data_IF_229825484885
#
_entry.id   IF_229825484885
#
_cell.length_a   1.000
_cell.length_b   1.000
_cell.length_c   1.000
_cell.angle_alpha   90.00
_cell.angle_beta   90.00
_cell.angle_gamma   90.00
#
_symmetry.space_group_name_H-M   'P 1'
#
loop_
_entity.id
_entity.type
_entity.pdbx_description
1 polymer ?
#
# COMPACT_ATOMS: atom_id res chain seq x y z
N UNK A 1 62.99 33.59 1.04
CA UNK A 1 63.42 34.14 -0.44
C UNK A 1 62.22 34.42 -1.08
N UNK A 2 61.57 35.98 -1.42
CA UNK A 2 61.80 36.15 -2.59
C UNK A 2 60.60 35.71 -3.67
N UNK A 3 59.67 36.98 -4.10
CA UNK A 3 59.29 38.15 -3.99
C UNK A 3 57.63 38.30 -5.03
N UNK A 4 56.91 39.69 -3.97
CA UNK A 4 55.97 40.31 -4.47
C UNK A 4 56.05 40.54 -6.14
N UNK A 5 54.91 40.30 -7.11
CA UNK A 5 54.74 42.03 -8.13
C UNK A 5 53.20 41.70 -8.24
N UNK A 6 52.82 42.72 -7.69
CA UNK A 6 51.02 43.49 -7.70
C UNK A 6 51.22 44.29 -9.28
N UNK A 7 50.35 44.67 -9.81
CA UNK A 7 50.35 45.20 -10.92
C UNK A 7 48.63 45.88 -10.97
N UNK A 8 48.59 46.95 -10.66
CA UNK A 8 47.44 48.07 -10.61
C UNK A 8 47.22 48.64 -12.20
N UNK A 9 46.01 48.28 -13.07
CA UNK A 9 46.00 49.14 -13.96
C UNK A 9 44.01 49.60 -13.62
N UNK A 10 44.12 50.58 -13.82
CA UNK A 10 42.96 51.61 -13.46
C UNK A 10 42.19 52.29 -14.50
N UNK A 11 41.29 52.11 -14.57
CA UNK A 11 39.98 53.25 -15.51
C UNK A 11 39.62 52.94 -16.42
N UNK A 12 38.41 52.97 -16.91
CA UNK A 12 37.77 53.73 -18.09
C UNK A 12 36.47 53.82 -17.63
N UNK A 13 35.90 55.07 -17.39
CA UNK A 13 34.49 55.09 -17.20
C UNK A 13 33.97 55.47 -18.83
N UNK A 14 32.45 54.70 -19.00
CA UNK A 14 31.63 55.21 -20.44
C UNK A 14 30.35 55.02 -19.73
N UNK A 15 29.91 56.01 -19.67
CA UNK A 15 28.19 56.54 -19.17
C UNK A 15 27.67 56.65 -20.75
N UNK A 16 26.33 55.83 -21.09
CA UNK A 16 25.59 55.80 -22.35
C UNK A 16 23.92 55.46 -21.79
N UNK A 17 23.57 56.42 -21.65
CA UNK A 17 22.08 56.51 -21.29
C UNK A 17 21.26 56.12 -22.05
N UNK A 18 19.96 55.39 -21.50
CA UNK A 18 18.73 56.23 -22.25
C UNK A 18 18.15 54.69 -23.33
N UNK A 19 17.20 53.90 -22.35
CA UNK A 19 16.30 53.20 -23.17
C UNK A 19 15.53 52.48 -22.86
N UNK A 20 14.10 53.32 -22.29
CA UNK A 20 13.04 52.94 -21.34
C UNK A 20 12.47 52.56 -22.40
N UNK A 21 12.32 51.04 -22.39
CA UNK A 21 11.80 49.65 -23.40
C UNK A 21 10.91 49.34 -21.63
N UNK A 22 9.55 49.82 -21.95
CA UNK A 22 8.56 49.24 -21.41
C UNK A 22 8.12 47.68 -21.34
N UNK A 23 8.62 46.59 -20.77
CA UNK A 23 8.02 45.50 -20.93
C UNK A 23 6.78 46.07 -20.17
N UNK A 24 5.89 45.16 -21.03
CA UNK A 24 4.75 44.69 -19.81
C UNK A 24 4.95 44.09 -19.10
N UNK A 25 4.36 43.59 -17.95
CA UNK A 25 4.44 42.88 -16.68
C UNK A 25 3.21 42.00 -17.47
N UNK A 26 4.12 40.79 -18.51
CA UNK A 26 2.19 39.92 -18.25
C UNK A 26 2.68 39.37 -17.11
N UNK A 27 1.51 39.37 -16.10
CA UNK A 27 0.98 38.62 -14.84
C UNK A 27 0.71 37.26 -15.36
N UNK A 28 1.91 36.66 -15.30
CA UNK A 28 1.79 34.81 -15.34
C UNK A 28 1.39 35.31 -13.86
N UNK A 29 -0.02 34.90 -14.22
CA UNK A 29 -1.27 34.32 -12.93
C UNK A 29 -0.81 33.23 -12.63
N UNK A 30 0.09 33.09 -11.40
CA UNK A 30 0.22 31.80 -11.05
C UNK A 30 -1.27 30.83 -10.82
N UNK A 31 -1.06 30.30 -11.80
CA UNK A 31 -2.65 29.02 -11.36
C UNK A 31 -2.14 28.40 -10.04
N UNK A 32 -2.80 29.12 -9.31
CA UNK A 32 -3.00 29.07 -7.70
C UNK A 32 -3.43 26.96 -7.59
N UNK A 33 -1.96 26.13 -7.22
CA UNK A 33 -2.41 24.85 -7.31
C UNK A 33 -1.90 24.05 -8.62
N UNK A 34 -0.94 24.57 -9.58
CA UNK A 34 0.05 23.75 -10.05
C UNK A 34 1.72 23.75 -9.38
N UNK A 35 1.84 22.58 -8.37
CA UNK A 35 3.13 22.05 -7.84
C UNK A 35 3.21 20.66 -7.37
N UNK A 36 4.70 20.44 -7.28
CA UNK A 36 4.97 19.37 -6.97
C UNK A 36 4.02 18.92 -5.74
N UNK A 37 3.61 17.56 -5.91
CA UNK A 37 3.46 16.54 -4.53
C UNK A 37 3.79 16.00 -3.80
N UNK A 38 4.27 15.76 -2.93
CA UNK A 38 4.50 15.19 -2.03
C UNK A 38 3.78 13.92 -1.18
N UNK A 39 3.91 12.56 -1.27
CA UNK A 39 3.23 11.68 -0.68
C UNK A 39 3.93 10.67 0.49
N UNK A 40 3.30 9.90 1.22
CA UNK A 40 3.60 8.75 2.11
C UNK A 40 3.13 7.95 2.09
N UNK A 41 3.57 6.63 2.54
CA UNK A 41 2.72 5.63 3.08
C UNK A 41 2.68 4.31 3.17
N UNK A 42 2.20 3.53 2.46
CA UNK A 42 2.12 2.00 2.18
C UNK A 42 2.87 1.61 1.15
N UNK A 43 3.56 0.63 1.28
CA UNK A 43 4.54 -0.01 0.44
C UNK A 43 3.79 -0.80 -0.79
N UNK A 44 2.41 -1.87 -0.15
CA UNK A 44 1.81 -2.63 -0.97
C UNK A 44 1.57 -1.69 -2.08
N UNK A 45 0.94 -0.37 -2.06
CA UNK A 45 0.84 0.28 -3.07
C UNK A 45 2.54 1.26 -3.77
N UNK A 46 3.68 0.88 -3.41
CA UNK A 46 4.88 1.68 -3.87
C UNK A 46 4.87 0.87 -5.58
N UNK A 47 4.62 -0.31 -5.80
CA UNK A 47 5.25 -0.38 -7.18
C UNK A 47 4.58 0.61 -8.43
N UNK A 48 3.12 -0.10 -7.93
CA UNK A 48 1.56 0.71 -8.70
C UNK A 48 2.21 2.51 -8.67
N UNK A 49 2.60 3.15 -7.84
CA UNK A 49 2.90 4.36 -7.64
C UNK A 49 3.65 4.98 -8.26
N UNK A 50 5.18 4.02 -8.21
CA UNK A 50 6.07 4.00 -9.29
C UNK A 50 6.04 4.12 -10.72
N UNK A 51 5.04 3.65 -11.13
CA UNK A 51 4.00 3.89 -12.77
C UNK A 51 3.48 5.08 -12.63
N UNK A 52 2.52 5.76 -11.54
CA UNK A 52 2.03 6.25 -11.68
C UNK A 52 2.67 8.00 -11.62
N UNK A 53 3.88 7.72 -11.03
CA UNK A 53 4.81 9.31 -11.08
C UNK A 53 5.36 9.19 -12.34
N UNK A 54 5.89 8.06 -13.12
CA UNK A 54 7.10 8.33 -14.21
C UNK A 54 5.47 8.85 -15.52
N UNK A 55 4.84 7.92 -15.27
CA UNK A 55 3.52 8.47 -16.64
C UNK A 55 2.86 9.69 -16.51
N UNK A 56 2.49 9.81 -14.67
CA UNK A 56 2.13 11.26 -14.76
C UNK A 56 2.50 12.33 -15.10
N UNK A 57 4.14 12.31 -14.61
CA UNK A 57 4.85 13.49 -14.96
C UNK A 57 4.71 13.66 -16.63
N UNK A 58 5.16 12.63 -16.89
CA UNK A 58 5.12 12.89 -18.63
C UNK A 58 4.33 12.54 -19.13
N UNK A 59 3.06 12.74 -19.16
CA UNK A 59 1.63 13.29 -19.27
C UNK A 59 1.03 14.89 -18.77
N UNK A 60 1.66 15.20 -17.75
CA UNK A 60 1.05 16.12 -17.04
C UNK A 60 2.54 17.43 -17.09
N UNK A 61 4.08 17.15 -17.04
CA UNK A 61 4.75 18.18 -16.59
C UNK A 61 5.00 18.18 -14.96
N UNK A 62 3.91 17.72 -14.25
CA UNK A 62 3.45 17.65 -12.96
C UNK A 62 4.09 16.76 -12.20
N UNK A 63 5.11 16.92 -10.88
CA UNK A 63 5.56 15.44 -10.56
C UNK A 63 5.25 15.27 -8.74
N UNK A 64 5.29 14.00 -8.46
CA UNK A 64 4.66 13.63 -7.72
C UNK A 64 6.22 12.59 -7.11
N UNK A 65 6.56 12.79 -5.45
CA UNK A 65 7.00 11.90 -5.08
C UNK A 65 6.51 11.43 -3.60
N UNK A 66 6.87 9.74 -3.31
CA UNK A 66 6.30 8.98 -2.61
C UNK A 66 7.33 8.36 -1.64
N UNK A 67 7.30 8.31 -0.54
CA UNK A 67 8.29 7.73 0.36
C UNK A 67 7.13 6.74 0.99
N UNK A 68 8.18 5.12 0.77
CA UNK A 68 6.66 3.95 0.76
C UNK A 68 7.68 3.78 2.55
N UNK A 69 7.09 4.02 3.10
CA UNK A 69 7.38 4.21 4.51
C UNK A 69 6.58 2.98 5.66
N UNK A 70 5.37 2.34 4.95
CA UNK A 70 4.40 1.82 5.47
C UNK A 70 3.03 2.34 5.78
N UNK A 71 2.06 1.85 5.93
CA UNK A 71 0.56 2.70 6.21
C UNK A 71 0.69 3.61 7.35
N UNK A 72 1.05 3.13 8.53
CA UNK A 72 1.52 3.80 9.81
C UNK A 72 2.46 5.29 9.73
N UNK A 73 3.02 5.00 8.68
CA UNK A 73 3.97 6.28 8.55
C UNK A 73 2.89 7.65 7.80
N UNK A 74 2.33 6.68 6.95
CA UNK A 74 2.04 8.03 6.07
C UNK A 74 0.77 8.30 6.65
N UNK A 75 -0.22 7.58 7.48
CA UNK A 75 -1.03 7.83 8.55
C UNK A 75 -0.51 9.18 9.74
N UNK A 76 0.68 8.76 9.83
CA UNK A 76 1.32 9.85 10.93
C UNK A 76 1.96 11.45 9.95
N UNK A 77 2.28 10.84 8.53
CA UNK A 77 2.54 12.30 8.04
C UNK A 77 2.02 13.10 7.93
N UNK A 78 0.28 12.44 7.37
CA UNK A 78 -0.37 12.96 7.06
C UNK A 78 -1.35 13.89 7.94
N UNK A 79 -1.56 13.42 9.04
CA UNK A 79 -1.61 13.55 10.23
C UNK A 79 -1.04 15.06 10.86
N UNK A 80 0.15 15.27 10.84
CA UNK A 80 1.29 15.89 10.98
C UNK A 80 0.99 17.00 10.16
N UNK A 81 0.07 16.61 9.21
CA UNK A 81 0.45 17.85 7.84
C UNK A 81 1.79 18.22 7.15
N UNK A 82 2.93 16.75 7.13
CA UNK A 82 3.98 17.09 6.46
C UNK A 82 4.07 16.55 5.11
N UNK A 83 3.30 16.25 4.43
CA UNK A 83 2.81 15.23 3.32
C UNK A 83 1.65 16.23 2.52
N UNK A 84 1.75 16.46 1.73
CA UNK A 84 0.43 16.33 0.52
C UNK A 84 -0.82 15.27 0.60
N UNK A 85 -0.56 13.82 0.27
CA UNK A 85 -1.49 12.89 1.05
C UNK A 85 -0.67 11.75 1.77
N UNK A 86 -1.43 10.86 2.39
CA UNK A 86 -0.48 10.08 2.76
C UNK A 86 -1.81 8.53 1.89
N UNK A 87 -0.74 7.41 2.01
CA UNK A 87 -1.41 6.49 1.48
C UNK A 87 -1.56 5.20 2.26
N UNK A 88 -2.75 4.07 2.73
CA UNK A 88 -2.58 3.22 3.47
C UNK A 88 -3.75 2.33 3.54
N UNK A 89 -3.52 0.94 3.58
CA UNK A 89 -4.07 -0.66 3.50
C UNK A 89 -5.07 -0.39 4.16
N UNK A 90 -5.17 0.33 5.67
CA UNK A 90 -6.09 -0.10 5.98
C UNK A 90 -6.52 1.40 6.49
N UNK A 91 -7.84 1.19 6.77
CA UNK A 91 -8.76 2.81 7.05
C UNK A 91 -8.37 3.46 8.30
N UNK A 92 -8.88 4.25 8.18
CA UNK A 92 -8.59 5.53 9.80
C UNK A 92 -9.20 4.18 10.62
N UNK A 93 -8.79 4.76 12.06
CA UNK A 93 -10.24 4.52 13.15
C UNK A 93 -10.23 5.29 13.45
N UNK A 94 -11.36 5.77 14.89
CA UNK A 94 -12.04 6.42 15.35
C UNK A 94 -11.16 7.57 15.50
N UNK A 95 -10.21 6.95 16.61
CA UNK A 95 -9.12 8.40 16.75
C UNK A 95 -8.21 9.02 16.24
N UNK A 96 -7.43 8.12 14.96
CA UNK A 96 -6.87 9.06 14.23
C UNK A 96 -8.04 9.36 12.85
N UNK A 97 -9.16 9.60 12.83
CA UNK A 97 -9.82 10.31 12.06
C UNK A 97 -10.86 11.52 12.65
N UNK A 98 -10.84 11.33 14.52
CA UNK A 98 -10.56 12.38 15.27
C UNK A 98 -9.20 13.52 15.10
N UNK A 99 -8.29 12.96 15.04
CA UNK A 99 -7.43 13.51 15.02
C UNK A 99 -6.52 14.34 13.51
N UNK A 100 -7.76 13.77 12.66
CA UNK A 100 -7.29 14.51 10.93
C UNK A 100 -8.85 14.87 10.69
N UNK A 101 -9.55 15.40 11.44
CA UNK A 101 -10.98 15.73 10.91
C UNK A 101 -11.03 16.19 8.87
N UNK A 102 -10.22 16.59 8.89
CA UNK A 102 -10.55 17.68 7.23
C UNK A 102 -9.76 16.45 6.80
N UNK A 103 -8.94 15.07 6.97
CA UNK A 103 -8.34 14.36 5.93
C UNK A 103 -9.66 12.92 5.75
N UNK A 104 -10.01 13.47 4.25
CA UNK A 104 -11.02 11.91 3.59
C UNK A 104 -9.98 10.75 3.27
N UNK A 105 -10.66 9.51 3.49
CA UNK A 105 -10.48 8.75 2.65
C UNK A 105 -10.68 8.55 0.90
N UNK A 106 -9.84 7.76 0.54
CA UNK A 106 -10.02 7.75 -0.99
C UNK A 106 -9.90 6.44 -1.51
N UNK A 107 -10.47 5.19 -1.97
CA UNK A 107 -10.09 3.97 -2.32
C UNK A 107 -9.64 4.13 -3.77
N UNK A 108 -8.15 4.08 -4.03
CA UNK A 108 -7.85 4.27 -5.26
C UNK A 108 -6.82 3.25 -5.92
N UNK A 109 -6.66 2.08 -4.91
CA UNK A 109 -6.43 0.60 -5.79
C UNK A 109 -6.72 -0.48 -5.23
N UNK A 110 -6.96 -1.26 -5.89
CA UNK A 110 -7.49 -2.50 -4.98
C UNK A 110 -6.74 -4.10 -5.28
N UNK A 111 -5.65 -4.39 -4.30
CA UNK A 111 -4.85 -5.81 -4.22
C UNK A 111 -5.46 -6.54 -3.05
N UNK A 112 -4.20 -7.63 -3.17
CA UNK A 112 -4.33 -8.40 -1.64
C UNK A 112 -3.02 -8.16 -1.01
N UNK A 113 -3.05 -8.87 0.08
CA UNK A 113 -2.17 -9.54 1.19
C UNK A 113 -1.78 -10.83 0.48
N UNK A 114 -0.70 -11.04 0.39
CA UNK A 114 -0.51 -12.78 0.30
C UNK A 114 0.37 -13.37 0.99
N UNK A 115 -0.28 -14.00 1.84
CA UNK A 115 0.45 -15.47 2.42
C UNK A 115 1.57 -16.17 1.03
N UNK A 116 3.00 -15.87 1.95
CA UNK A 116 3.91 -16.21 0.77
C UNK A 116 5.08 -17.27 1.77
N UNK A 117 5.86 -18.34 0.83
CA UNK A 117 6.48 -19.45 1.41
C UNK A 117 7.54 -19.52 1.34
N UNK A 118 8.56 -19.92 1.57
CA UNK A 118 10.40 -20.49 1.24
C UNK A 118 10.35 -21.75 2.00
N UNK A 119 10.38 -22.68 1.27
CA UNK A 119 10.04 -24.06 1.44
C UNK A 119 10.77 -25.39 0.69
N UNK A 120 12.02 -25.42 0.73
CA UNK A 120 13.32 -26.31 0.08
C UNK A 120 11.73 -27.53 -0.56
N UNK A 121 12.02 -27.92 -1.31
CA UNK A 121 11.50 -28.80 -2.47
C UNK A 121 9.77 -29.39 -1.94
N UNK A 122 8.92 -28.04 -1.93
CA UNK A 122 7.64 -27.99 -1.37
C UNK A 122 7.02 -26.92 -2.89
N UNK A 123 6.76 -27.58 -3.62
CA UNK A 123 5.56 -26.51 -5.15
C UNK A 123 4.83 -25.48 -4.11
N UNK A 124 4.59 -24.60 -5.00
CA UNK A 124 3.08 -23.48 -5.22
C UNK A 124 2.15 -23.84 -4.78
N UNK A 125 0.94 -23.70 -3.96
CA UNK A 125 -0.19 -23.53 -4.20
C UNK A 125 -0.68 -24.38 -3.34
N UNK A 126 0.49 -24.29 -1.90
CA UNK A 126 -0.13 -24.75 -0.80
C UNK A 126 -1.34 -25.12 0.16
N UNK A 127 -2.18 -25.46 0.46
CA UNK A 127 -3.39 -25.35 1.17
C UNK A 127 -3.45 -25.09 2.68
N UNK A 128 -3.62 -23.29 2.91
CA UNK A 128 -4.22 -23.14 4.16
C UNK A 128 -5.14 -22.49 4.92
N UNK A 129 -5.76 -22.96 5.65
CA UNK A 129 -6.76 -22.25 6.23
C UNK A 129 -6.84 -21.31 7.21
N UNK A 130 -7.73 -20.29 7.52
CA UNK A 130 -7.41 -19.24 8.43
C UNK A 130 -7.13 -19.81 9.70
N UNK A 131 -7.73 -20.82 10.80
CA UNK A 131 -7.17 -21.06 11.75
C UNK A 131 -5.80 -21.56 12.17
N UNK A 132 -5.32 -22.28 10.85
CA UNK A 132 -3.68 -23.12 10.91
C UNK A 132 -2.86 -21.93 10.85
N UNK A 133 -3.21 -21.00 9.92
CA UNK A 133 -2.58 -19.63 9.39
C UNK A 133 -2.41 -19.06 10.96
N UNK A 134 -3.75 -18.74 11.81
CA UNK A 134 -3.34 -17.78 13.03
C UNK A 134 -2.61 -18.66 14.05
N UNK A 135 -2.70 -19.93 13.90
CA UNK A 135 -2.19 -21.17 14.55
C UNK A 135 -0.25 -20.74 14.46
N UNK A 136 0.11 -20.54 13.42
CA UNK A 136 1.19 -20.33 12.93
C UNK A 136 2.07 -19.31 13.86
N UNK A 137 1.44 -18.24 13.71
CA UNK A 137 1.78 -16.58 13.80
C UNK A 137 1.60 -16.65 15.48
N UNK A 138 0.74 -18.10 16.08
CA UNK A 138 0.86 -17.81 17.42
C UNK A 138 2.15 -19.13 17.98
N UNK A 139 2.47 -19.05 17.09
CA UNK A 139 3.64 -20.17 17.48
C UNK A 139 3.75 -21.22 18.01
N UNK A 140 2.12 -21.75 17.64
CA UNK A 140 1.46 -23.29 18.00
C UNK A 140 1.65 -24.23 16.89
N UNK A 141 1.76 -24.16 16.02
CA UNK A 141 2.63 -24.68 14.82
C UNK A 141 4.15 -24.39 14.15
N UNK A 142 4.90 -25.35 14.56
CA UNK A 142 6.50 -25.15 14.42
C UNK A 142 6.96 -25.35 13.46
N UNK A 143 6.53 -26.97 12.31
CA UNK A 143 6.94 -27.56 11.49
C UNK A 143 6.18 -27.22 10.34
N UNK A 144 6.43 -27.66 9.03
CA UNK A 144 5.85 -27.98 7.62
C UNK A 144 4.80 -29.16 8.00
N UNK A 145 5.44 -30.20 8.28
CA UNK A 145 4.82 -31.27 8.47
C UNK A 145 3.70 -31.42 9.28
N UNK A 146 3.45 -30.59 10.42
CA UNK A 146 2.36 -30.37 11.10
C UNK A 146 1.18 -31.00 10.88
N UNK A 147 0.47 -31.93 11.82
CA UNK A 147 -0.60 -33.17 10.99
C UNK A 147 -1.60 -32.07 10.43
N UNK A 148 -1.97 -30.63 10.80
CA UNK A 148 -2.70 -29.75 10.72
C UNK A 148 -2.91 -28.89 9.33
N UNK A 149 -1.31 -28.59 9.10
CA UNK A 149 -0.87 -28.60 7.25
C UNK A 149 -1.24 -29.94 6.91
N UNK A 150 -0.38 -30.76 6.96
CA UNK A 150 -0.65 -32.15 5.94
C UNK A 150 -2.14 -32.41 5.75
N UNK A 151 -2.86 -32.16 6.61
CA UNK A 151 -4.48 -32.77 6.48
C UNK A 151 -4.97 -31.80 4.98
N UNK A 152 -4.87 -30.61 5.15
CA UNK A 152 -4.96 -29.66 4.53
C UNK A 152 -4.27 -29.99 2.73
N UNK A 153 -3.39 -30.78 2.90
CA UNK A 153 -2.56 -30.88 1.77
C UNK A 153 -2.07 -32.18 1.49
N UNK A 154 -3.14 -33.32 1.52
CA UNK A 154 -3.08 -34.78 1.23
C UNK A 154 -2.10 -35.01 0.03
N UNK A 155 -0.94 -35.59 0.21
CA UNK A 155 -0.10 -36.41 -1.16
C UNK A 155 1.15 -35.40 -0.91
N UNK A 156 1.01 -33.72 -0.42
CA UNK A 156 2.39 -33.30 -0.11
C UNK A 156 3.34 -33.82 0.40
N UNK A 157 4.88 -33.59 -0.41
CA UNK A 157 5.64 -34.52 0.35
C UNK A 157 6.32 -33.14 1.70
N UNK A 158 5.52 -32.88 2.78
CA UNK A 158 6.13 -31.78 3.67
C UNK A 158 7.25 -32.11 4.47
N UNK A 159 8.30 -31.23 4.50
CA UNK A 159 9.50 -31.53 5.11
C UNK A 159 9.16 -30.91 6.57
N UNK A 160 9.83 -31.87 7.78
CA UNK A 160 10.02 -31.36 9.01
C UNK A 160 10.69 -29.97 9.32
N UNK A 161 10.81 -29.24 8.50
CA UNK A 161 11.53 -27.87 8.43
C UNK A 161 10.90 -27.06 9.18
N UNK A 162 11.85 -26.34 10.39
CA UNK A 162 10.76 -25.41 11.49
C UNK A 162 10.28 -24.30 10.34
N UNK A 163 9.24 -23.70 11.26
CA UNK A 163 8.31 -22.87 10.53
C UNK A 163 9.32 -21.72 10.99
N UNK A 164 9.31 -20.48 10.33
CA UNK A 164 9.84 -18.70 10.78
C UNK A 164 8.82 -17.98 10.04
N UNK A 165 7.91 -17.81 10.80
CA UNK A 165 6.86 -16.32 10.44
C UNK A 165 7.68 -15.57 10.46
N UNK A 166 7.48 -14.61 9.29
CA UNK A 166 7.75 -13.17 9.03
C UNK A 166 6.99 -12.24 9.19
N UNK A 167 7.30 -11.30 9.77
CA UNK A 167 6.16 -10.11 10.25
C UNK A 167 6.46 -8.67 9.59
N UNK A 168 5.76 -8.00 9.59
CA UNK A 168 6.40 -6.50 9.35
C UNK A 168 6.75 -5.77 10.59
N UNK A 169 7.52 -5.05 10.51
CA UNK A 169 8.38 -4.66 12.04
C UNK A 169 8.08 -3.10 12.12
N UNK A 170 7.73 -2.40 10.66
CA UNK A 170 6.91 -1.09 10.54
C UNK A 170 5.14 -1.01 10.48
N UNK A 171 5.00 -0.08 11.05
CA UNK A 171 2.83 0.29 11.26
C UNK A 171 3.00 0.01 9.18
N UNK A 172 2.16 -1.01 9.10
CA UNK A 172 1.96 -1.55 7.71
C UNK A 172 0.07 -2.18 7.52
N UNK A 173 0.17 -1.74 6.54
CA UNK A 173 -1.54 -1.89 6.54
C UNK A 173 -1.82 -3.67 5.58
N UNK A 174 -0.84 -4.42 5.00
CA UNK A 174 -0.55 -5.79 5.21
C UNK A 174 -0.52 -6.30 6.73
N UNK A 175 0.08 -5.64 7.19
CA UNK A 175 -0.86 -6.30 8.55
C UNK A 175 -1.90 -6.33 9.45
N UNK A 176 -2.15 -5.14 9.15
CA UNK A 176 -3.51 -4.83 9.15
C UNK A 176 -5.07 -5.76 8.58
N UNK A 177 -4.43 -5.82 7.57
CA UNK A 177 -5.20 -7.26 6.13
C UNK A 177 -5.23 -8.43 6.86
N UNK A 178 -3.92 -8.48 7.22
CA UNK A 178 -3.61 -9.89 7.77
C UNK A 178 -4.31 -10.29 9.11
N UNK A 179 -4.05 -8.79 9.99
CA UNK A 179 -4.53 -9.22 11.67
C UNK A 179 -6.01 -8.84 11.49
N UNK A 180 -6.87 -8.06 10.62
CA UNK A 180 -8.00 -8.38 10.39
C UNK A 180 -9.01 -9.49 10.43
N UNK A 181 -8.29 -10.44 9.22
CA UNK A 181 -8.58 -11.37 8.78
C UNK A 181 -8.29 -12.56 10.23
N UNK A 182 -7.17 -13.10 10.72
CA UNK A 182 -7.11 -13.81 11.37
C UNK A 182 -7.61 -13.48 12.91
N UNK A 183 -7.97 -12.13 13.22
CA UNK A 183 -8.95 -11.99 14.18
C UNK A 183 -10.55 -12.45 13.66
N UNK A 184 -11.22 -12.68 12.76
CA UNK A 184 -12.38 -13.13 12.53
C UNK A 184 -12.44 -14.58 12.22
N UNK A 185 -11.39 -15.50 12.15
CA UNK A 185 -11.38 -16.68 11.72
C UNK A 185 -10.47 -17.16 13.11
N UNK A 186 -9.91 -16.71 14.07
CA UNK A 186 -9.58 -16.89 15.57
C UNK A 186 -10.18 -16.34 16.30
N UNK A 187 -10.81 -16.82 17.37
CA UNK A 187 -11.65 -16.34 18.43
C UNK A 187 -9.88 -15.81 19.15
N UNK A 188 -8.62 -16.69 19.55
CA UNK A 188 -7.35 -16.82 20.28
C UNK A 188 -6.70 -15.61 19.98
N UNK A 189 -6.19 -15.55 18.46
CA UNK A 189 -5.46 -14.65 17.93
C UNK A 189 -6.19 -12.97 17.89
N UNK A 190 -7.90 -13.25 18.21
CA UNK A 190 -8.80 -11.66 18.45
C UNK A 190 -8.17 -11.46 20.05
N UNK A 191 -8.36 -12.21 20.79
CA UNK A 191 -8.31 -12.28 22.57
C UNK A 191 -6.81 -11.66 22.51
N UNK A 192 -5.72 -12.10 22.10
CA UNK A 192 -4.47 -12.09 22.79
C UNK A 192 -3.30 -11.33 21.66
N UNK A 193 -4.03 -10.88 20.30
CA UNK A 193 -2.97 -10.37 19.66
C UNK A 193 -3.66 -8.68 18.52
N UNK A 194 -5.06 -8.86 18.56
CA UNK A 194 -6.09 -8.28 18.14
C UNK A 194 -6.04 -7.76 16.48
N UNK A 195 -6.11 -6.63 16.00
CA UNK A 195 -6.33 -5.85 14.82
C UNK A 195 -5.34 -4.79 14.95
N UNK A 196 -4.60 -4.47 13.87
CA UNK A 196 -4.14 -3.13 14.05
C UNK A 196 -2.90 -3.28 12.79
N UNK A 197 -2.14 -1.83 12.15
CA UNK A 197 -1.19 -2.04 11.69
C UNK A 197 0.17 -1.85 12.48
N UNK A 198 -0.04 -2.25 13.65
CA UNK A 198 1.10 -2.50 14.35
C UNK A 198 0.70 -3.17 15.15
N UNK A 199 1.19 -4.89 15.32
CA UNK A 199 0.65 -5.69 16.63
C UNK A 199 1.93 -6.28 17.35
N UNK A 200 1.93 -6.80 18.55
CA UNK A 200 2.67 -7.67 19.14
C UNK A 200 2.82 -9.25 18.77
N UNK A 201 3.50 -9.62 17.53
CA UNK A 201 3.43 -10.83 17.26
C UNK A 201 3.93 -11.67 18.37
N UNK A 202 3.21 -12.98 18.80
CA UNK A 202 4.12 -13.86 19.27
C UNK A 202 5.44 -14.28 19.11
N UNK A 203 5.29 -14.61 17.98
CA UNK A 203 7.15 -15.50 17.16
C UNK A 203 6.87 -14.73 15.92
N UNK A 204 8.32 -15.18 15.42
CA UNK A 204 8.86 -14.66 14.62
C UNK A 204 9.86 -13.33 14.11
N UNK A 205 9.99 -13.41 12.81
CA UNK A 205 11.53 -12.39 12.30
C UNK A 205 10.62 -10.84 11.73
N UNK A 206 11.19 -9.74 12.18
CA UNK A 206 10.82 -8.53 11.54
C UNK A 206 11.46 -8.00 10.61
N UNK A 207 10.77 -7.55 9.33
CA UNK A 207 10.99 -7.00 8.19
C UNK A 207 10.69 -5.68 8.00
N UNK A 208 11.27 -4.84 7.63
CA UNK A 208 11.02 -3.20 7.04
C UNK A 208 10.29 -3.14 5.93
N UNK A 209 8.92 -2.99 5.74
CA UNK A 209 8.55 -2.85 4.64
C UNK A 209 8.13 -4.14 4.06
N UNK A 210 7.86 -4.25 3.09
CA UNK A 210 7.40 -5.25 1.80
C UNK A 210 9.09 -6.22 1.68
N UNK A 211 10.04 -5.21 0.78
CA UNK A 211 11.38 -5.05 0.97
C UNK A 211 12.09 -6.09 2.18
N UNK A 212 11.61 -5.55 2.83
CA UNK A 212 12.35 -5.70 4.33
C UNK A 212 11.80 -7.47 4.40
N UNK A 213 10.30 -7.52 4.24
CA UNK A 213 9.93 -8.93 4.77
C UNK A 213 10.31 -10.08 3.57
N UNK A 214 10.35 -9.08 2.06
CA UNK A 214 10.58 -10.48 1.07
C UNK A 214 12.40 -10.72 1.06
N UNK A 215 13.02 -9.75 1.35
CA UNK A 215 14.73 -10.28 1.89
C UNK A 215 14.96 -11.33 2.97
N UNK A 216 14.15 -11.29 3.90
CA UNK A 216 14.11 -11.95 4.86
C UNK A 216 13.50 -13.65 4.46
N UNK A 217 12.57 -13.77 4.04
CA UNK A 217 11.50 -14.70 3.40
C UNK A 217 12.60 -15.64 2.33
N UNK A 218 13.23 -14.80 1.33
CA UNK A 218 14.00 -15.09 0.44
C UNK A 218 15.60 -16.27 0.56
N UNK A 219 15.94 -15.84 1.86
CA UNK A 219 17.43 -16.17 2.70
C UNK A 219 16.63 -17.25 3.89
N UNK A 220 15.49 -17.63 3.98
CA UNK A 220 14.87 -18.91 5.19
C UNK A 220 14.30 -19.70 4.68
N UNK A 221 15.23 -20.92 4.75
CA UNK A 221 14.39 -22.06 4.18
C UNK A 221 13.31 -22.02 5.20
N UNK A 222 12.14 -22.60 5.34
CA UNK A 222 11.16 -22.62 6.04
C UNK A 222 10.21 -21.70 6.66
N UNK A 223 10.74 -20.32 5.97
CA UNK A 223 9.78 -19.29 6.09
C UNK A 223 8.78 -19.32 5.54
N UNK A 224 7.69 -18.25 6.55
CA UNK A 224 6.14 -17.98 6.47
C UNK A 224 6.20 -16.45 6.33
N UNK A 225 5.48 -15.63 5.18
CA UNK A 225 5.69 -14.35 5.70
C UNK A 225 3.82 -14.04 4.98
N UNK A 226 3.78 -12.69 4.58
CA UNK A 226 3.17 -11.97 3.86
C UNK A 226 3.54 -10.43 3.20
N UNK A 227 2.97 -10.57 1.89
CA UNK A 227 3.05 -9.66 0.95
C UNK A 227 2.19 -8.88 0.25
N UNK A 228 2.31 -8.22 0.19
CA UNK A 228 1.49 -6.89 -1.26
C UNK A 228 1.98 -8.20 -2.42
N UNK A 229 0.56 -8.28 -3.14
CA UNK A 229 0.77 -9.35 -4.37
C UNK A 229 1.69 -8.71 -5.78
N UNK A 230 1.63 -7.62 -5.97
CA UNK A 230 3.28 -7.28 -6.83
C UNK A 230 3.92 -7.23 -6.43
N UNK A 231 4.56 -7.89 -4.90
CA UNK A 231 6.42 -7.94 -4.35
C UNK A 231 6.26 -9.30 -4.39
N UNK A 232 5.10 -10.42 -4.20
CA UNK A 232 4.27 -12.42 -4.28
C UNK A 232 5.55 -12.01 -6.02
N UNK A 233 4.13 -11.62 -6.72
CA UNK A 233 4.53 -12.13 -8.27
C UNK A 233 6.32 -11.57 -8.87
N UNK A 234 6.48 -10.01 -8.39
CA UNK A 234 8.25 -9.76 -8.80
C UNK A 234 9.06 -10.31 -8.26
N UNK A 235 9.16 -11.02 -7.48
CA UNK A 235 10.16 -11.75 -6.31
C UNK A 235 9.67 -13.37 -7.04
N UNK A 236 9.07 -14.02 -7.67
CA UNK A 236 8.57 -15.35 -7.82
C UNK A 236 8.02 -15.74 -6.67
N UNK A 237 7.77 -15.71 -5.74
CA UNK A 237 7.01 -16.27 -4.51
C UNK A 237 6.33 -17.71 -4.62
N UNK A 238 6.26 -18.52 -3.84
CA UNK A 238 4.93 -19.56 -3.26
C UNK A 238 4.32 -18.72 -2.92
N UNK A 239 3.01 -18.92 -3.56
CA UNK A 239 1.87 -18.43 -2.42
C UNK A 239 0.88 -19.61 -2.15
N UNK A 240 0.66 -19.01 -0.80
CA UNK A 240 -0.64 -19.96 -0.43
C UNK A 240 -1.90 -19.90 -1.06
N UNK A 241 -2.26 -20.95 -1.07
CA UNK A 241 -3.76 -21.09 -1.95
C UNK A 241 -4.55 -20.80 -0.12
N UNK A 242 -5.48 -19.93 -0.04
CA UNK A 242 -5.87 -19.38 1.14
C UNK A 242 -7.47 -19.63 1.43
N UNK A 243 -8.23 -20.90 2.48
CA UNK A 243 -9.61 -20.97 2.10
C UNK A 243 -10.28 -20.14 2.43
N UNK A 244 -11.53 -19.46 2.03
CA UNK A 244 -11.97 -18.86 2.22
C UNK A 244 -13.46 -19.09 2.83
N UNK A 245 -14.42 -18.49 2.92
CA UNK A 245 -15.50 -18.80 3.84
C UNK A 245 -16.37 -19.46 3.35
N UNK A 246 -16.36 -19.90 2.07
CA UNK A 246 -17.27 -20.83 0.66
C UNK A 246 -16.43 -22.16 1.42
N UNK A 247 -15.10 -22.31 1.63
CA UNK A 247 -14.40 -23.57 1.90
C UNK A 247 -14.02 -23.96 0.75
N UNK A 248 -13.67 -22.79 -0.09
CA UNK A 248 -12.57 -23.10 -1.48
C UNK A 248 -11.00 -22.73 -1.12
N UNK A 249 -10.18 -23.11 -1.95
CA UNK A 249 -8.65 -22.85 -1.49
C UNK A 249 -8.55 -22.29 -3.02
N UNK A 250 -8.52 -20.94 -2.76
CA UNK A 250 -7.96 -19.52 -4.03
C UNK A 250 -6.55 -19.11 -3.38
N UNK A 251 -6.19 -19.00 -4.61
CA UNK A 251 -4.54 -18.44 -4.61
C UNK A 251 -5.00 -16.71 -5.07
N UNK A 252 -4.61 -15.67 -4.94
CA UNK A 252 -4.80 -14.55 -5.21
C UNK A 252 -4.40 -14.26 -6.67
N UNK A 253 -5.65 -13.91 -7.21
CA UNK A 253 -5.51 -13.24 -8.86
C UNK A 253 -6.52 -12.29 -8.70
N UNK A 254 -6.06 -11.22 -10.02
CA UNK A 254 -7.09 -10.31 -10.15
C UNK A 254 -8.72 -10.57 -10.56
N UNK A 255 -9.47 -12.22 -10.39
CA UNK A 255 -10.25 -12.64 -10.30
C UNK A 255 -10.90 -12.58 -9.47
N UNK A 256 -10.11 -13.23 -8.34
CA UNK A 256 -10.31 -13.90 -6.82
C UNK A 256 -10.31 -12.37 -5.83
N UNK A 257 -9.11 -11.21 -6.01
CA UNK A 257 -9.51 -9.94 -5.64
C UNK A 257 -10.77 -9.29 -6.12
N UNK A 258 -11.24 -9.16 -7.40
CA UNK A 258 -12.15 -8.21 -7.47
C UNK A 258 -13.19 -9.10 -7.62
N UNK A 259 -13.45 -10.48 -6.99
CA UNK A 259 -15.18 -11.08 -6.36
C UNK A 259 -14.92 -10.66 -4.84
N UNK A 260 -13.88 -10.36 -3.71
CA UNK A 260 -13.69 -9.79 -2.96
C UNK A 260 -14.64 -8.69 -2.97
N UNK A 261 -13.71 -7.74 -3.68
CA UNK A 261 -15.19 -6.39 -4.02
C UNK A 261 -15.80 -6.53 -4.46
N UNK A 262 -16.24 -7.34 -5.55
CA UNK A 262 -17.57 -7.25 -5.68
C UNK A 262 -18.72 -7.51 -4.65
N UNK A 263 -18.24 -8.08 -3.75
CA UNK A 263 -18.99 -8.10 -1.92
C UNK A 263 -19.89 -6.56 -1.48
N UNK A 264 -18.71 -5.47 -2.23
CA UNK A 264 -19.25 -4.64 -1.80
C UNK A 264 -20.92 -4.00 -2.10
N UNK A 265 -21.70 -3.57 -1.58
CA UNK A 265 -23.04 -3.51 -1.80
C UNK A 265 -23.02 -1.86 -1.46
N UNK A 266 -22.88 -1.04 -0.62
CA UNK A 266 -22.62 0.52 -0.60
C UNK A 266 -21.37 0.89 0.05
N UNK A 267 -20.76 2.44 -0.24
CA UNK A 267 -19.73 2.59 0.45
C UNK A 267 -20.16 3.74 1.11
N UNK A 268 -19.62 3.76 2.44
CA UNK A 268 -19.87 4.39 3.47
C UNK A 268 -19.27 5.74 3.32
N UNK A 269 -19.97 6.60 4.24
CA UNK A 269 -19.55 8.17 3.89
C UNK A 269 -18.41 8.66 3.72
N UNK A 270 -17.65 8.21 5.04
CA UNK A 270 -15.97 7.85 5.59
C UNK A 270 -15.32 7.55 4.23
N UNK A 271 -16.20 6.40 3.09
CA UNK A 271 -15.01 5.66 2.58
C UNK A 271 -14.41 4.43 2.96
N UNK A 272 -14.61 4.11 4.56
CA UNK A 272 -13.82 3.20 5.19
C UNK A 272 -14.67 1.46 4.55
N UNK A 273 -13.92 1.22 3.76
CA UNK A 273 -14.06 -0.21 3.01
C UNK A 273 -13.58 -1.11 3.87
N UNK A 274 -13.96 -2.56 4.29
CA UNK A 274 -13.36 -3.66 4.84
C UNK A 274 -13.93 -5.13 3.41
N UNK A 275 -13.05 -5.38 2.42
CA UNK A 275 -13.19 -6.51 1.95
C UNK A 275 -12.64 -7.84 2.68
N UNK A 276 -11.91 -8.01 3.59
CA UNK A 276 -11.45 -9.33 4.21
C UNK A 276 -12.26 -9.86 4.60
N UNK A 277 -12.16 -11.58 4.84
CA UNK A 277 -12.92 -12.49 4.67
C UNK A 277 -14.20 -12.34 3.94
N UNK A 278 -14.73 -12.16 3.28
CA UNK A 278 -16.24 -12.02 2.04
C UNK A 278 -17.09 -13.14 2.69
N UNK A 279 -17.99 -12.70 2.63
CA UNK A 279 -18.86 -13.66 3.12
C UNK A 279 -19.46 -15.08 2.02
N UNK A 280 -19.43 -16.30 2.68
CA UNK A 280 -19.31 -17.53 2.03
C UNK A 280 -20.22 -17.97 0.94
N UNK A 281 -21.08 -16.67 0.85
CA UNK A 281 -21.74 -16.94 -0.71
C UNK A 281 -20.93 -16.19 -1.58
N UNK A 282 -19.96 -15.55 -1.42
CA UNK A 282 -18.91 -15.15 -2.46
C UNK A 282 -17.99 -16.07 -2.47
N UNK A 283 -18.59 -17.22 -3.33
CA UNK A 283 -17.84 -18.36 -3.56
C UNK A 283 -15.88 -18.35 -4.27
N UNK A 284 -15.85 -17.60 -5.16
CA UNK A 284 -14.84 -16.88 -5.94
C UNK A 284 -14.06 -16.08 -5.01
N UNK A 285 -14.65 -15.43 -4.03
CA UNK A 285 -13.21 -13.82 -3.06
C UNK A 285 -12.12 -14.44 -2.49
N UNK A 286 -11.25 -14.07 -2.87
CA UNK A 286 -9.84 -14.34 -1.95
C UNK A 286 -10.16 -13.49 -0.64
N UNK A 287 -9.76 -14.34 0.34
CA UNK A 287 -10.06 -13.19 1.86
C UNK A 287 -8.81 -12.59 2.49
N UNK A 288 -8.20 -12.10 1.54
CA UNK A 288 -7.03 -11.67 2.11
C UNK A 288 -7.13 -9.92 1.39
N UNK A 289 -8.26 -9.57 0.26
CA UNK A 289 -8.27 -8.69 -0.32
C UNK A 289 -8.29 -7.53 0.28
N UNK A 290 -7.52 -6.04 -0.17
CA UNK A 290 -7.98 -5.18 0.49
C UNK A 290 -7.56 -3.83 -0.40
N UNK A 291 -8.82 -2.74 -0.03
CA UNK A 291 -8.05 -1.59 -0.97
C UNK A 291 -7.17 -0.75 -0.38
N UNK A 292 -6.34 -0.16 -1.51
CA UNK A 292 -5.58 0.63 -0.84
C UNK A 292 -6.41 2.37 -0.73
N UNK A 293 -6.10 3.56 0.22
CA UNK A 293 -6.64 4.67 0.70
C UNK A 293 -5.94 5.99 0.32
N UNK A 294 -6.09 6.83 -0.54
CA UNK A 294 -5.39 7.83 -0.38
C UNK A 294 -6.16 8.67 0.69
N UNK A 295 -5.12 9.29 1.70
CA UNK A 295 -5.33 10.16 2.55
C UNK A 295 -5.26 11.79 2.03
N UNK A 296 -6.45 12.42 2.24
CA UNK A 296 -6.36 13.89 1.68
C UNK A 296 -6.52 14.90 2.32
N UNK A 297 -6.21 15.84 2.84
CA UNK A 297 -6.74 17.35 3.34
C UNK A 297 -7.95 17.65 2.49
N UNK A 298 -8.97 17.83 2.91
CA UNK A 298 -9.96 18.66 1.71
C UNK A 298 -9.72 20.17 1.46
N UNK A 299 -8.89 20.73 2.52
CA UNK A 299 -8.63 22.63 3.24
C UNK A 299 -7.18 22.51 2.43
N UNK A 300 -6.64 21.80 1.40
CA UNK A 300 -5.49 21.77 1.16
C UNK A 300 -5.26 22.72 0.34
N UNK A 301 -4.12 23.62 0.25
CA UNK A 301 -3.56 25.19 -0.88
C UNK A 301 -3.22 24.09 -2.08
N UNK A 302 -3.09 22.96 -2.24
CA UNK A 302 -2.96 22.27 -3.33
C UNK A 302 -3.74 21.71 -4.27
N UNK A 303 -5.16 22.00 -3.36
CA UNK A 303 -6.22 21.39 -3.90
C UNK A 303 -6.67 20.91 -5.55
N UNK A 304 -6.14 21.87 -6.20
CA UNK A 304 -6.24 21.37 -8.36
C UNK A 304 -5.41 20.21 -8.08
N UNK A 305 -3.80 20.32 -7.81
CA UNK A 305 -2.79 19.62 -8.00
C UNK A 305 -3.09 17.93 -7.48
N UNK A 306 -3.56 17.99 -6.53
CA UNK A 306 -4.11 16.82 -5.78
C UNK A 306 -5.00 16.13 -6.29
N UNK A 307 -6.43 16.73 -6.55
CA UNK A 307 -7.75 16.46 -7.96
C UNK A 307 -7.19 15.66 -8.82
N UNK A 308 -6.38 16.99 -9.73
CA UNK A 308 -5.42 16.13 -10.80
C UNK A 308 -4.69 15.01 -11.18
N UNK A 309 -4.31 14.82 -9.80
CA UNK A 309 -3.36 13.27 -9.10
C UNK A 309 -4.15 12.37 -9.09
N UNK A 310 -5.61 12.80 -8.15
CA UNK A 310 -6.40 11.53 -7.81
C UNK A 310 -6.83 11.06 -8.77
N UNK A 311 -7.47 12.13 -9.62
CA UNK A 311 -8.55 11.45 -11.03
C UNK A 311 -7.65 10.60 -12.29
N UNK A 312 -6.45 10.88 -12.00
CA UNK A 312 -5.42 10.46 -13.06
C UNK A 312 -5.42 8.95 -12.14
N UNK A 313 -5.08 8.81 -11.00
CA UNK A 313 -4.68 7.07 -10.32
C UNK A 313 -6.02 6.43 -10.57
N UNK A 314 -7.44 7.07 -10.33
CA UNK A 314 -8.42 6.23 -10.70
C UNK A 314 -8.83 6.45 -11.83
N UNK A 315 -8.33 6.94 -12.52
CA UNK A 315 -8.54 7.21 -14.52
C UNK A 315 -7.52 6.72 -15.16
N UNK A 316 -6.67 7.43 -15.82
CA UNK A 316 -5.51 6.83 -16.82
C UNK A 316 -4.29 5.76 -16.24
N UNK A 317 -4.11 6.36 -15.08
CA UNK A 317 -3.15 5.72 -13.75
C UNK A 317 -3.77 3.89 -14.11
N UNK A 318 -5.01 3.64 -14.26
CA UNK A 318 -5.32 2.22 -13.71
C UNK A 318 -4.76 1.23 -14.94
N UNK A 319 -4.23 2.04 -16.20
CA UNK A 319 -4.05 1.02 -16.83
C UNK A 319 -2.80 0.09 -16.79
N UNK A 320 -1.86 0.45 -15.44
CA UNK A 320 -1.12 -0.17 -14.79
C UNK A 320 -1.56 -1.22 -13.83
N UNK A 321 -2.54 -1.49 -13.56
CA UNK A 321 -3.29 -2.15 -12.45
C UNK A 321 -3.04 -3.64 -13.06
N UNK A 322 -3.31 -4.29 -14.26
CA UNK A 322 -3.07 -5.49 -14.02
C UNK A 322 -1.96 -5.89 -13.86
N UNK A 323 -0.95 -5.50 -14.75
CA UNK A 323 0.34 -6.23 -14.70
C UNK A 323 0.98 -5.95 -13.22
N UNK A 324 0.40 -5.49 -12.70
CA UNK A 324 0.95 -5.22 -11.42
C UNK A 324 0.39 -6.11 -10.13
N UNK A 325 -1.01 -6.99 -10.70
CA UNK A 325 -2.20 -7.52 -9.48
C UNK A 325 -2.50 -6.45 -8.44
N UNK A 326 -2.80 -5.59 -9.80
CA UNK A 326 -4.04 -4.75 -8.58
C UNK A 326 -5.25 -4.98 -9.47
N UNK A 327 -5.81 -5.32 -9.07
CA UNK A 327 -7.67 -5.81 -9.56
C UNK A 327 -8.22 -4.18 -9.62
N UNK A 328 -9.65 -4.06 -10.92
CA UNK A 328 -10.04 -3.28 -10.91
C UNK A 328 -10.98 -2.90 -9.66
N UNK A 329 -10.95 -1.36 -9.77
CA UNK A 329 -12.24 -1.09 -8.45
C UNK A 329 -13.51 -0.79 -8.95
N UNK A 330 -15.00 -1.67 -8.10
CA UNK A 330 -16.02 -1.38 -8.88
C UNK A 330 -16.64 -0.28 -8.56
N UNK A 331 -17.46 -0.35 -10.25
CA UNK A 331 -18.14 1.21 -10.41
C UNK A 331 -18.52 2.08 -9.03
N UNK A 332 -19.48 1.50 -7.96
CA UNK A 332 -19.99 1.98 -6.38
C UNK A 332 -18.35 2.68 -6.04
N UNK A 333 -17.88 2.31 -6.06
CA UNK A 333 -16.20 2.55 -5.29
C UNK A 333 -16.18 3.93 -5.99
N UNK A 334 -15.98 4.00 -7.52
CA UNK A 334 -14.91 5.08 -8.82
C UNK A 334 -16.46 6.25 -8.21
N UNK A 335 -17.64 5.70 -8.13
CA UNK A 335 -18.48 6.84 -8.14
C UNK A 335 -18.39 7.71 -6.87
N UNK A 336 -17.89 6.63 -5.33
CA UNK A 336 -17.75 7.30 -3.76
C UNK A 336 -16.59 8.14 -4.14
N UNK A 337 -15.38 7.90 -5.02
CA UNK A 337 -14.07 8.10 -4.99
C UNK A 337 -14.22 9.60 -5.60
N UNK A 338 -15.00 9.76 -7.00
CA UNK A 338 -15.21 10.99 -7.60
C UNK A 338 -16.07 11.90 -7.03
N UNK A 339 -17.21 12.06 -6.09
CA UNK A 339 -17.61 12.52 -5.07
C UNK A 339 -16.67 12.77 -3.61
N UNK A 340 -15.96 11.88 -3.24
CA UNK A 340 -15.23 12.29 -2.30
C UNK A 340 -13.95 13.44 -2.84
N UNK A 341 -13.38 13.22 -4.42
CA UNK A 341 -12.32 14.52 -4.84
C UNK A 341 -13.04 15.41 -4.98
N UNK A 342 -14.18 15.40 -5.41
CA UNK A 342 -14.89 17.05 -5.73
C UNK A 342 -15.34 17.63 -4.76
N UNK A 343 -14.94 17.04 -3.27
CA UNK A 343 -14.82 17.73 -2.01
C UNK A 343 -13.42 18.80 -1.33
N UNK A 344 -12.66 17.86 -2.15
CA UNK A 344 -11.11 18.52 -2.05
C UNK A 344 -10.68 20.53 -2.45
N UNK A 345 -10.59 21.33 -1.46
CA UNK A 345 -10.84 22.58 -1.61
C UNK A 345 -11.97 23.42 -2.32
N UNK A 346 -12.96 22.81 -1.88
CA UNK A 346 -14.44 23.44 -1.58
C UNK A 346 -14.98 23.69 0.10
#
# INVERSE_FOLDING_TARGET
>A
MISRKSILAVFSCGLIAVGAAACGSSSSGSESGSGPLTGAGSTLLAPLMSKWQSDYSSRTGNTVTYGAIGSGGGIEQITAGTVDFGASDAPFTPDQQKAAPDVVMIPWALSSTDPVYNVSGVSDGLHLDGPTLADIYLGKITTWNDPAIAKLNPGANLPSTKITPVYRSDGSGDTYVLTDYLSKVSPEWKSNVGVGTEVKFPTGVGGKGNDGVSAVLSKTDGAIAYVGAAYAQSNGFDQMAMENAAGKFLQPDLKTIGAAAATVKSVPSNNAISITDPPASATDAYPLSTFTYALVPTNSDKATALKSFLDYAIGPGRAFEADLNFAKLPSQVLAADKATINKIGG
#
